data_IF_213719250017
#
_entry.id   IF_213719250017
#
_cell.length_a   1.000
_cell.length_b   1.000
_cell.length_c   1.000
_cell.angle_alpha   90.00
_cell.angle_beta   90.00
_cell.angle_gamma   90.00
#
_symmetry.space_group_name_H-M   'P 1'
#
loop_
_entity.id
_entity.type
_entity.pdbx_description
1 polymer ?
#
# COMPACT_ATOMS: atom_id res chain seq x y z
N UNK A 1 26.68 47.77 32.90
CA UNK A 1 25.40 48.01 33.44
C UNK A 1 24.74 49.16 32.75
N UNK A 2 23.45 48.83 32.12
CA UNK A 2 22.24 49.35 31.71
C UNK A 2 20.96 48.87 32.10
N UNK A 3 19.87 49.41 33.30
CA UNK A 3 19.12 48.96 33.39
C UNK A 3 17.73 49.65 32.72
N UNK A 4 17.11 47.92 32.35
CA UNK A 4 15.96 48.19 31.35
C UNK A 4 14.79 48.65 32.28
N UNK A 5 14.00 49.80 31.87
CA UNK A 5 12.73 50.66 32.58
C UNK A 5 11.86 49.82 31.71
N UNK A 6 11.35 48.99 32.85
CA UNK A 6 9.91 48.40 32.28
C UNK A 6 8.93 50.10 32.63
N UNK A 7 8.15 49.75 31.29
CA UNK A 7 7.48 51.45 30.99
C UNK A 7 5.93 50.66 31.50
N UNK A 8 5.08 50.53 32.53
CA UNK A 8 3.69 49.84 32.87
C UNK A 8 2.56 51.10 32.52
N UNK A 9 2.16 50.99 31.24
CA UNK A 9 0.80 51.63 31.07
C UNK A 9 -0.05 52.01 31.90
N UNK A 10 -0.60 53.04 32.13
CA UNK A 10 -1.70 53.71 32.70
C UNK A 10 -3.07 53.09 32.65
N UNK A 11 -3.28 52.25 33.53
CA UNK A 11 -4.47 51.63 33.85
C UNK A 11 -5.66 53.24 33.80
N UNK A 12 -6.96 52.81 32.91
CA UNK A 12 -8.07 54.00 32.76
C UNK A 12 -8.81 53.77 33.62
N UNK A 13 -8.91 55.27 34.88
CA UNK A 13 -9.77 54.38 35.88
C UNK A 13 -10.93 55.21 35.76
N UNK A 14 -11.46 54.98 34.60
CA UNK A 14 -12.77 55.54 34.06
C UNK A 14 -14.27 54.56 34.37
N UNK A 15 -13.16 53.10 34.51
CA UNK A 15 -14.43 51.77 34.48
C UNK A 15 -14.83 51.71 36.07
N UNK A 16 -14.63 52.39 36.87
CA UNK A 16 -14.95 51.91 38.37
C UNK A 16 -16.09 52.70 38.94
N UNK A 17 -16.90 53.36 38.47
CA UNK A 17 -18.17 53.98 38.77
C UNK A 17 -19.13 53.68 38.28
N UNK A 18 -19.77 52.55 38.13
CA UNK A 18 -20.88 52.72 37.76
C UNK A 18 -21.49 50.95 38.24
N UNK A 19 -21.95 50.69 39.58
CA UNK A 19 -21.85 49.48 40.13
C UNK A 19 -23.47 48.92 39.35
N UNK A 20 -24.34 49.85 38.36
CA UNK A 20 -25.49 49.67 38.03
C UNK A 20 -25.27 48.03 36.94
N UNK A 21 -24.23 48.86 36.28
CA UNK A 21 -23.75 48.32 34.86
C UNK A 21 -23.15 46.81 34.99
N UNK A 22 -22.47 46.44 36.45
CA UNK A 22 -21.91 45.39 36.35
C UNK A 22 -23.19 43.94 36.62
N UNK A 23 -24.18 44.80 37.56
CA UNK A 23 -25.11 44.08 37.93
C UNK A 23 -26.72 43.50 37.29
N UNK A 24 -26.39 44.42 35.65
CA UNK A 24 -27.22 43.64 34.62
C UNK A 24 -26.43 42.99 33.80
N UNK A 25 -24.99 42.95 33.71
CA UNK A 25 -24.60 42.07 33.33
C UNK A 25 -24.53 40.72 33.60
N UNK A 26 -24.48 40.51 34.70
CA UNK A 26 -24.54 39.22 35.83
C UNK A 26 -26.01 39.06 35.49
N UNK A 27 -27.13 39.70 35.96
CA UNK A 27 -28.44 39.11 35.53
C UNK A 27 -28.39 38.87 34.04
N UNK A 28 -28.06 39.13 33.00
CA UNK A 28 -28.35 38.36 31.32
C UNK A 28 -27.55 37.33 31.43
N UNK A 29 -26.29 36.93 32.34
CA UNK A 29 -25.70 36.38 32.09
C UNK A 29 -26.27 34.38 32.60
N UNK A 30 -27.20 35.04 33.77
CA UNK A 30 -28.24 34.26 34.44
C UNK A 30 -29.49 34.19 33.96
N UNK A 31 -29.86 34.89 33.04
CA UNK A 31 -31.10 34.39 32.34
C UNK A 31 -31.16 33.50 30.84
N UNK A 32 -29.62 33.16 30.54
CA UNK A 32 -29.35 32.19 29.56
C UNK A 32 -29.49 30.58 29.90
N UNK A 33 -30.36 30.14 30.57
CA UNK A 33 -30.62 28.78 30.41
C UNK A 33 -30.00 27.72 29.51
N UNK A 34 -29.55 26.85 29.76
CA UNK A 34 -28.43 26.08 28.53
C UNK A 34 -29.58 25.37 28.45
N UNK A 35 -30.15 25.91 27.07
CA UNK A 35 -31.26 24.27 26.33
C UNK A 35 -30.76 22.96 26.67
N UNK A 36 -31.55 22.34 26.93
CA UNK A 36 -30.75 20.89 27.28
C UNK A 36 -30.27 19.83 25.99
N UNK A 37 -29.19 19.92 25.74
CA UNK A 37 -28.91 19.32 24.50
C UNK A 37 -29.17 18.04 24.69
N UNK A 38 -30.08 17.37 23.84
CA UNK A 38 -30.67 15.95 23.87
C UNK A 38 -29.25 15.48 23.42
N UNK A 39 -29.39 13.92 24.39
CA UNK A 39 -28.44 13.42 24.39
C UNK A 39 -27.92 12.61 23.31
N UNK A 40 -29.15 12.62 22.45
CA UNK A 40 -28.78 11.80 21.63
C UNK A 40 -27.92 12.31 20.17
N UNK A 41 -27.73 13.61 20.41
CA UNK A 41 -26.48 13.84 19.31
C UNK A 41 -25.32 13.37 19.50
N UNK A 42 -24.76 13.50 20.98
CA UNK A 42 -23.38 13.00 21.59
C UNK A 42 -23.10 11.72 20.82
N UNK A 43 -24.15 10.74 21.35
CA UNK A 43 -23.93 9.43 20.95
C UNK A 43 -23.37 9.21 19.21
N UNK A 44 -24.48 9.76 18.58
CA UNK A 44 -24.18 9.70 17.49
C UNK A 44 -23.00 10.28 16.56
N UNK A 45 -22.52 11.39 17.23
CA UNK A 45 -21.14 11.65 16.53
C UNK A 45 -19.77 10.36 17.31
N UNK A 46 -19.75 10.59 18.06
CA UNK A 46 -19.10 9.27 19.09
C UNK A 46 -18.54 8.15 18.25
N UNK A 47 -19.89 7.64 18.14
CA UNK A 47 -20.06 6.24 17.36
C UNK A 47 -19.59 6.53 15.89
N UNK A 48 -19.86 7.28 15.12
CA UNK A 48 -19.60 7.68 13.64
C UNK A 48 -17.73 7.94 13.84
N UNK A 49 -17.15 8.89 14.44
CA UNK A 49 -16.04 8.66 14.91
C UNK A 49 -15.12 7.77 15.05
N UNK A 50 -15.89 6.74 15.84
CA UNK A 50 -15.45 5.40 16.28
C UNK A 50 -15.32 4.03 15.46
N UNK A 51 -16.09 4.19 14.32
CA UNK A 51 -16.04 3.23 13.14
C UNK A 51 -15.17 3.83 12.61
N UNK A 52 -15.02 5.52 11.95
CA UNK A 52 -14.55 5.69 10.73
C UNK A 52 -12.48 5.39 11.38
N UNK A 53 -12.61 5.94 12.88
CA UNK A 53 -10.83 5.21 12.96
C UNK A 53 -10.52 3.56 13.33
N UNK A 54 -11.78 3.01 13.50
CA UNK A 54 -11.40 1.47 13.67
C UNK A 54 -11.12 1.31 12.43
N UNK A 55 -12.03 1.43 11.21
CA UNK A 55 -11.80 0.93 9.69
C UNK A 55 -10.51 1.89 8.92
N UNK A 56 -10.21 3.07 9.68
CA UNK A 56 -8.89 3.18 9.16
C UNK A 56 -7.95 2.26 9.73
N UNK A 57 -7.61 1.97 11.09
CA UNK A 57 -7.04 1.34 11.65
C UNK A 57 -6.39 -0.20 10.68
N UNK A 58 -7.66 -0.90 10.42
CA UNK A 58 -7.79 -1.71 10.02
C UNK A 58 -7.38 -1.76 8.24
N UNK A 59 -7.61 -0.91 7.88
CA UNK A 59 -7.13 -0.71 6.42
C UNK A 59 -5.13 -0.60 6.02
N UNK A 60 -4.53 -0.26 7.57
CA UNK A 60 -3.30 0.43 7.52
C UNK A 60 -3.00 -0.60 7.57
N UNK A 61 -3.35 -1.55 8.64
CA UNK A 61 -2.43 -3.11 8.98
C UNK A 61 -2.43 -3.96 7.96
N UNK A 62 -3.54 -4.33 6.95
CA UNK A 62 -3.98 -4.86 5.47
C UNK A 62 -2.90 -4.10 4.04
N UNK A 63 -2.80 -2.95 4.32
CA UNK A 63 -1.63 -2.62 3.06
C UNK A 63 -0.23 -2.83 3.48
N UNK A 64 0.12 -2.90 4.76
CA UNK A 64 1.34 -3.36 5.27
C UNK A 64 1.53 -5.21 4.87
N UNK A 65 0.63 -5.87 5.44
CA UNK A 65 0.47 -7.08 5.32
C UNK A 65 0.90 -7.48 3.64
N UNK A 66 -0.33 -6.96 2.87
CA UNK A 66 -0.25 -6.99 1.20
C UNK A 66 1.16 -6.74 0.97
N UNK A 67 2.08 -5.60 1.58
CA UNK A 67 3.13 -5.28 0.78
C UNK A 67 4.41 -6.35 1.28
N UNK A 68 4.20 -6.95 2.50
CA UNK A 68 5.01 -7.86 3.17
C UNK A 68 4.98 -9.68 1.95
N UNK A 69 3.51 -9.65 1.69
CA UNK A 69 3.23 -10.91 0.73
C UNK A 69 4.11 -10.36 -1.05
N UNK A 70 3.77 -9.06 -1.79
CA UNK A 70 4.38 -9.17 -2.83
C UNK A 70 6.07 -8.89 -2.73
N UNK A 71 6.95 -9.17 -1.45
CA UNK A 71 8.41 -9.29 -1.16
C UNK A 71 8.43 -10.48 -1.28
N UNK A 72 7.67 -11.60 -0.38
CA UNK A 72 7.88 -12.62 -0.59
C UNK A 72 7.46 -13.19 -1.89
N UNK A 73 6.73 -13.09 -2.53
CA UNK A 73 6.59 -13.44 -4.17
C UNK A 73 7.56 -13.40 -4.79
N UNK A 74 8.25 -12.03 -4.63
CA UNK A 74 9.33 -11.37 -5.36
C UNK A 74 10.90 -12.51 -5.10
N UNK A 75 10.76 -12.95 -4.12
CA UNK A 75 12.04 -13.79 -3.11
C UNK A 75 11.60 -15.48 -4.00
N UNK A 76 10.38 -15.98 -4.08
CA UNK A 76 10.11 -16.99 -4.63
C UNK A 76 10.37 -16.60 -6.29
N UNK A 77 9.74 -16.14 -6.48
CA UNK A 77 10.44 -15.69 -8.29
C UNK A 77 11.68 -15.55 -8.21
N UNK A 78 12.60 -15.27 -7.85
CA UNK A 78 13.87 -14.93 -7.26
C UNK A 78 14.57 -16.41 -7.51
N UNK A 79 13.85 -16.98 -6.16
CA UNK A 79 14.58 -18.95 -5.49
C UNK A 79 14.15 -19.69 -7.16
N UNK A 80 13.43 -19.57 -7.82
CA UNK A 80 12.27 -20.99 -8.64
C UNK A 80 12.95 -19.78 -10.13
N UNK A 81 13.91 -18.77 -10.45
CA UNK A 81 14.61 -18.80 -11.50
C UNK A 81 15.70 -18.99 -11.63
N UNK A 82 16.26 -18.79 -9.95
CA UNK A 82 17.62 -19.20 -10.14
C UNK A 82 17.55 -20.94 -9.84
N UNK A 83 16.63 -21.65 -9.47
CA UNK A 83 16.63 -23.07 -9.54
C UNK A 83 16.28 -23.86 -11.02
N UNK A 84 16.03 -23.24 -11.24
CA UNK A 84 15.51 -23.34 -12.91
C UNK A 84 16.59 -22.92 -13.84
N UNK A 85 17.11 -22.43 -14.18
CA UNK A 85 18.90 -22.28 -14.16
C UNK A 85 19.32 -23.19 -14.15
N UNK A 86 19.52 -23.32 -13.20
CA UNK A 86 20.17 -25.01 -12.77
C UNK A 86 20.10 -26.22 -12.67
N UNK A 87 18.73 -26.25 -13.10
CA UNK A 87 17.99 -27.62 -13.58
C UNK A 87 18.90 -27.57 -15.52
N UNK A 88 18.27 -26.15 -15.57
CA UNK A 88 19.10 -26.38 -17.60
C UNK A 88 20.14 -25.95 -17.74
N UNK A 89 21.31 -25.53 -16.33
CA UNK A 89 22.69 -25.51 -17.27
C UNK A 89 22.82 -27.23 -16.82
N UNK A 90 22.64 -28.02 -16.17
CA UNK A 90 23.04 -29.40 -15.57
C UNK A 90 22.48 -30.41 -16.69
N UNK A 91 21.21 -30.04 -17.27
CA UNK A 91 20.78 -31.03 -18.10
C UNK A 91 20.99 -30.79 -19.38
N UNK A 92 21.66 -29.54 -20.20
CA UNK A 92 22.26 -28.86 -21.16
C UNK A 92 23.80 -29.86 -21.76
N UNK A 93 24.33 -30.81 -20.83
CA UNK A 93 25.20 -31.41 -21.00
C UNK A 93 24.60 -32.83 -21.31
N UNK A 94 23.61 -33.02 -21.37
CA UNK A 94 23.23 -34.84 -20.95
C UNK A 94 21.92 -34.97 -22.20
N UNK A 95 21.42 -34.20 -22.67
CA UNK A 95 20.38 -34.06 -23.51
C UNK A 95 19.96 -33.12 -24.80
N UNK A 96 19.82 -33.60 -26.02
CA UNK A 96 19.79 -32.50 -26.90
C UNK A 96 18.51 -31.64 -26.75
N UNK A 97 18.17 -30.57 -26.25
CA UNK A 97 17.21 -30.13 -25.66
C UNK A 97 16.93 -29.67 -27.16
N UNK A 98 15.24 -30.10 -27.28
CA UNK A 98 14.31 -29.64 -28.02
C UNK A 98 13.65 -28.70 -28.06
N UNK A 99 13.42 -28.36 -26.59
CA UNK A 99 12.74 -27.15 -25.67
C UNK A 99 13.69 -26.01 -25.69
N UNK A 100 13.34 -25.15 -26.08
CA UNK A 100 13.70 -23.66 -25.43
C UNK A 100 12.79 -22.88 -24.58
N UNK A 101 13.01 -23.05 -23.37
CA UNK A 101 12.12 -22.05 -22.24
C UNK A 101 12.10 -20.69 -22.46
N UNK A 102 10.71 -20.23 -23.16
CA UNK A 102 10.74 -18.66 -23.61
C UNK A 102 11.14 -17.79 -22.45
N UNK A 103 10.16 -18.74 -20.97
CA UNK A 103 10.33 -17.68 -20.01
C UNK A 103 11.84 -17.40 -19.38
N UNK A 104 12.23 -18.83 -19.47
CA UNK A 104 13.93 -17.85 -19.02
C UNK A 104 14.46 -17.38 -19.99
N UNK A 105 14.43 -17.88 -21.32
CA UNK A 105 15.14 -16.76 -21.98
C UNK A 105 14.82 -15.42 -22.28
N UNK A 106 13.89 -15.03 -21.76
CA UNK A 106 13.54 -13.57 -21.56
C UNK A 106 14.25 -12.76 -20.28
N UNK A 107 14.44 -13.84 -19.54
CA UNK A 107 15.11 -13.55 -17.99
C UNK A 107 13.33 -12.82 -17.02
N UNK A 108 12.62 -13.48 -17.59
CA UNK A 108 11.57 -13.00 -16.70
C UNK A 108 11.35 -12.95 -15.24
N UNK A 109 12.04 -13.90 -14.91
CA UNK A 109 12.02 -14.17 -13.19
C UNK A 109 12.87 -13.33 -12.70
N UNK A 110 13.58 -12.94 -13.51
CA UNK A 110 14.78 -11.79 -13.20
C UNK A 110 14.76 -10.79 -12.52
N UNK A 111 14.03 -9.81 -13.75
CA UNK A 111 13.68 -8.61 -13.44
C UNK A 111 12.55 -8.14 -12.75
N UNK A 112 11.57 -9.62 -12.94
CA UNK A 112 10.03 -9.19 -12.20
C UNK A 112 10.30 -9.21 -10.62
N UNK A 113 11.46 -10.03 -10.50
CA UNK A 113 11.46 -10.37 -8.86
C UNK A 113 12.11 -8.58 -8.42
N UNK A 114 12.91 -8.16 -8.76
CA UNK A 114 12.99 -6.54 -8.54
C UNK A 114 12.18 -5.76 -8.08
N UNK A 115 10.92 -5.67 -9.42
CA UNK A 115 9.99 -5.15 -9.54
C UNK A 115 8.96 -5.06 -8.15
N UNK A 116 8.33 -6.11 -7.97
CA UNK A 116 7.59 -7.18 -6.79
C UNK A 116 8.24 -6.55 -5.86
N UNK A 117 9.51 -6.37 -5.26
CA UNK A 117 10.20 -6.81 -3.71
C UNK A 117 10.09 -4.74 -4.14
N UNK A 118 10.40 -3.82 -5.33
CA UNK A 118 10.58 -2.55 -4.99
C UNK A 118 8.88 -2.15 -4.57
N UNK A 119 8.54 -2.84 -4.93
CA UNK A 119 7.10 -2.22 -4.85
C UNK A 119 6.01 -2.88 -3.33
N UNK A 120 6.41 -3.56 -3.15
CA UNK A 120 6.03 -4.08 -1.79
C UNK A 120 6.79 -3.28 -0.73
N UNK A 121 8.00 -2.84 -1.11
CA UNK A 121 8.68 -2.06 0.48
C UNK A 121 8.08 -0.70 0.19
N UNK A 122 7.84 -0.05 -0.57
CA UNK A 122 7.26 0.81 -1.58
C UNK A 122 5.67 1.04 -0.80
N UNK A 123 5.08 0.25 -0.90
CA UNK A 123 3.91 -0.23 -0.07
C UNK A 123 3.86 -0.32 1.24
N UNK A 124 5.15 -0.50 2.05
CA UNK A 124 4.55 -0.58 3.66
C UNK A 124 5.03 0.69 4.13
N UNK A 125 6.32 1.49 3.30
CA UNK A 125 6.78 2.41 3.86
C UNK A 125 5.87 3.98 3.31
N UNK A 126 5.18 3.69 2.52
CA UNK A 126 3.70 4.62 2.05
C UNK A 126 2.68 4.27 2.96
N UNK A 127 2.49 3.44 3.89
CA UNK A 127 1.59 3.39 4.87
C UNK A 127 2.62 4.03 6.02
N UNK A 128 3.76 3.60 6.11
CA UNK A 128 3.99 3.81 7.12
C UNK A 128 4.38 5.27 8.25
N UNK A 129 4.88 6.02 6.47
CA UNK A 129 5.19 7.48 6.62
C UNK A 129 3.91 8.61 5.95
N UNK A 130 3.28 8.08 5.22
CA UNK A 130 1.97 9.03 5.04
C UNK A 130 2.71 10.14 4.21
N UNK A 131 3.53 10.55 3.65
CA UNK A 131 4.07 11.39 2.98
C UNK A 131 3.29 11.51 1.37
N UNK A 132 2.90 12.10 0.94
CA UNK A 132 2.28 12.03 -0.36
C UNK A 132 3.31 11.81 -1.75
N UNK A 133 4.58 12.24 -1.31
CA UNK A 133 5.37 11.82 -2.24
C UNK A 133 5.62 10.26 -2.30
N UNK A 134 5.86 9.63 -1.25
CA UNK A 134 5.76 8.20 -1.04
C UNK A 134 4.27 7.31 -1.42
N UNK A 135 3.43 7.79 -1.31
CA UNK A 135 2.06 7.51 -1.71
C UNK A 135 2.25 7.33 -3.17
N UNK A 136 2.81 8.27 -4.04
CA UNK A 136 2.46 8.30 -5.81
C UNK A 136 3.75 7.48 -6.00
N UNK A 137 4.78 7.02 -5.27
CA UNK A 137 5.65 6.70 -5.28
C UNK A 137 4.79 5.25 -5.49
N UNK A 138 4.73 4.73 -4.57
CA UNK A 138 3.96 3.69 -4.12
C UNK A 138 3.20 3.00 -5.44
N UNK A 139 2.10 3.92 -5.92
CA UNK A 139 0.67 3.66 -6.57
C UNK A 139 1.70 3.43 -7.98
N UNK A 140 2.90 4.29 -8.42
CA UNK A 140 3.72 4.24 -9.51
C UNK A 140 4.34 2.62 -9.87
N UNK A 141 4.94 2.19 -8.88
CA UNK A 141 5.85 1.12 -8.74
C UNK A 141 4.73 -0.22 -8.72
N UNK A 142 3.78 -0.49 -7.63
CA UNK A 142 2.42 -1.08 -8.00
C UNK A 142 2.27 -1.23 -9.29
N UNK A 143 1.68 -0.13 -10.48
CA UNK A 143 0.90 -0.38 -11.47
C UNK A 143 2.30 -0.63 -12.48
N UNK A 144 3.56 -0.36 -11.98
CA UNK A 144 4.65 -1.10 -13.07
C UNK A 144 4.44 -2.84 -12.64
N UNK A 145 4.46 -3.13 -11.62
CA UNK A 145 4.47 -4.56 -10.83
C UNK A 145 3.22 -5.13 -11.57
N UNK A 146 2.18 -4.55 -11.61
CA UNK A 146 1.08 -4.96 -11.92
C UNK A 146 0.68 -5.43 -13.48
N UNK A 147 1.86 -4.74 -14.11
CA UNK A 147 1.90 -4.40 -15.62
C UNK A 147 2.62 -5.43 -16.11
N UNK A 148 4.21 -5.99 -15.19
CA UNK A 148 4.90 -6.83 -15.91
C UNK A 148 4.57 -8.26 -15.38
N UNK A 149 3.29 -8.29 -13.86
CA UNK A 149 3.02 -9.46 -13.76
C UNK A 149 2.25 -10.02 -15.09
N UNK A 150 1.25 -9.18 -15.50
CA UNK A 150 0.51 -9.20 -16.81
C UNK A 150 1.35 -9.68 -18.03
N UNK A 151 2.51 -9.11 -18.15
CA UNK A 151 3.46 -9.99 -19.25
C UNK A 151 3.93 -11.19 -18.66
N UNK A 152 4.30 -11.30 -17.76
CA UNK A 152 4.93 -12.66 -17.34
C UNK A 152 3.52 -13.76 -17.56
N UNK A 153 2.24 -13.60 -17.05
CA UNK A 153 1.29 -14.26 -17.39
C UNK A 153 0.97 -14.54 -18.73
N UNK A 154 1.49 -13.84 -19.64
CA UNK A 154 0.99 -13.50 -21.11
C UNK A 154 2.06 -15.02 -22.05
N UNK A 155 3.63 -14.40 -21.47
CA UNK A 155 4.66 -15.35 -22.04
C UNK A 155 4.86 -16.68 -20.73
N UNK A 156 4.47 -16.96 -19.69
CA UNK A 156 4.13 -18.13 -19.10
C UNK A 156 3.11 -18.93 -19.93
N UNK A 157 1.69 -18.57 -19.46
CA UNK A 157 0.58 -18.91 -20.11
C UNK A 157 0.72 -19.43 -21.83
N UNK A 158 1.53 -18.73 -22.35
CA UNK A 158 2.33 -18.89 -24.09
C UNK A 158 2.53 -19.86 -24.20
N UNK A 159 3.76 -20.30 -23.12
CA UNK A 159 5.22 -21.40 -23.05
C UNK A 159 3.96 -22.50 -22.84
N UNK A 160 3.22 -22.73 -21.22
CA UNK A 160 2.47 -23.94 -21.42
C UNK A 160 1.51 -24.53 -22.30
N UNK A 161 0.92 -23.21 -23.30
CA UNK A 161 -0.05 -23.51 -23.76
C UNK A 161 0.64 -24.29 -25.52
N UNK A 162 1.68 -23.70 -25.68
CA UNK A 162 2.90 -24.38 -26.77
C UNK A 162 3.63 -25.39 -26.58
N UNK A 163 3.77 -25.69 -24.93
CA UNK A 163 4.26 -27.40 -24.63
C UNK A 163 3.00 -27.94 -24.65
N UNK A 164 1.88 -27.73 -24.59
CA UNK A 164 0.68 -28.69 -24.09
C UNK A 164 0.18 -29.37 -25.78
N UNK A 165 0.51 -27.97 -26.58
CA UNK A 165 0.09 -28.71 -27.92
C UNK A 165 1.40 -29.29 -28.69
N UNK A 166 2.58 -29.29 -28.04
CA UNK A 166 3.35 -30.17 -28.77
C UNK A 166 3.78 -31.86 -28.75
N UNK A 167 2.37 -32.18 -27.52
CA UNK A 167 2.62 -33.68 -26.30
C UNK A 167 3.45 -34.18 -27.34
N UNK A 168 4.99 -34.19 -27.13
CA UNK A 168 5.92 -35.24 -27.50
C UNK A 168 6.34 -36.32 -26.40
N UNK A 169 6.97 -37.00 -26.64
CA UNK A 169 6.95 -37.76 -25.16
C UNK A 169 7.74 -37.17 -24.34
N UNK A 170 7.25 -37.18 -23.08
CA UNK A 170 7.78 -36.52 -21.74
C UNK A 170 8.76 -37.12 -20.96
N UNK A 171 9.57 -35.93 -21.26
CA UNK A 171 11.04 -36.66 -20.45
C UNK A 171 11.16 -36.42 -19.22
N UNK A 172 11.16 -36.97 -18.17
CA UNK A 172 10.97 -36.19 -16.90
C UNK A 172 11.40 -34.87 -16.33
N UNK A 173 12.34 -34.43 -17.23
CA UNK A 173 13.18 -33.30 -17.16
C UNK A 173 12.13 -31.90 -17.60
N UNK A 174 11.73 -31.84 -18.91
CA UNK A 174 10.37 -31.12 -19.34
C UNK A 174 9.41 -31.16 -18.18
N UNK A 175 8.76 -32.09 -17.33
CA UNK A 175 7.86 -32.00 -16.80
C UNK A 175 8.33 -31.15 -15.67
N UNK A 176 9.15 -31.48 -14.94
CA UNK A 176 9.67 -30.46 -13.62
C UNK A 176 9.69 -29.03 -14.31
N UNK A 177 10.54 -28.34 -15.60
CA UNK A 177 10.29 -27.66 -15.95
C UNK A 177 9.19 -26.73 -16.34
N UNK A 178 8.29 -27.63 -16.60
CA UNK A 178 6.34 -27.43 -16.85
C UNK A 178 5.99 -26.76 -15.25
N UNK A 179 6.93 -27.70 -14.04
CA UNK A 179 6.15 -26.95 -13.06
C UNK A 179 6.72 -26.03 -12.39
N UNK A 180 7.99 -25.64 -12.99
CA UNK A 180 8.29 -24.67 -12.35
C UNK A 180 7.69 -23.85 -13.18
N UNK A 181 7.04 -23.78 -14.31
CA UNK A 181 6.67 -22.61 -15.12
C UNK A 181 4.99 -22.35 -14.55
N UNK A 182 4.60 -23.35 -14.00
CA UNK A 182 3.32 -23.21 -13.50
C UNK A 182 2.68 -22.49 -12.18
N UNK A 183 4.13 -22.78 -11.60
CA UNK A 183 4.32 -22.06 -10.08
C UNK A 183 4.49 -20.57 -10.05
N UNK A 184 5.54 -20.33 -11.38
CA UNK A 184 5.70 -18.71 -11.46
C UNK A 184 4.17 -18.25 -12.54
N UNK A 185 3.45 -19.08 -12.82
CA UNK A 185 2.23 -18.09 -13.00
C UNK A 185 1.33 -17.90 -12.08
N UNK A 186 1.70 -19.00 -11.47
CA UNK A 186 0.41 -18.57 -9.91
C UNK A 186 0.99 -17.36 -9.35
N UNK A 187 1.94 -17.45 -9.12
CA UNK A 187 2.81 -16.27 -8.15
C UNK A 187 2.72 -15.10 -8.84
N UNK A 188 2.90 -14.82 -10.02
CA UNK A 188 2.36 -13.70 -11.17
C UNK A 188 1.39 -13.19 -11.04
N UNK A 189 0.21 -14.64 -10.77
CA UNK A 189 -1.09 -13.92 -10.80
C UNK A 189 -1.33 -13.35 -9.72
N UNK A 190 -0.81 -14.04 -8.60
CA UNK A 190 -1.17 -13.72 -7.07
C UNK A 190 -0.52 -11.77 -6.99
N UNK A 191 0.62 -11.93 -8.13
CA UNK A 191 1.23 -10.36 -7.75
C UNK A 191 0.69 -9.45 -8.29
N UNK A 192 -0.78 -9.88 -9.56
CA UNK A 192 -1.02 -9.04 -10.00
C UNK A 192 -2.73 -8.82 -9.18
N UNK A 193 -2.86 -9.44 -8.59
CA UNK A 193 -4.16 -9.17 -7.48
C UNK A 193 -3.17 -8.29 -6.20
N UNK A 194 -2.68 -8.65 -5.77
CA UNK A 194 -2.21 -8.08 -4.61
C UNK A 194 -1.72 -6.45 -5.07
N UNK A 195 -0.86 -5.96 -6.00
CA UNK A 195 -0.85 -4.97 -6.85
C UNK A 195 -2.04 -4.09 -7.18
N UNK A 196 -2.73 -4.32 -7.80
CA UNK A 196 -4.35 -3.81 -7.81
C UNK A 196 -4.78 -3.65 -6.67
N UNK A 197 -5.15 -4.06 -5.64
CA UNK A 197 -5.54 -3.97 -4.23
C UNK A 197 -5.08 -2.98 -3.47
N UNK A 198 -3.39 -3.47 -3.49
CA UNK A 198 -2.73 -2.40 -2.64
C UNK A 198 -2.98 -0.74 -3.68
N UNK A 199 -3.14 -0.72 -4.71
CA UNK A 199 -2.86 0.87 -5.61
C UNK A 199 -4.27 1.26 -5.60
N UNK A 200 -5.05 0.36 -5.39
CA UNK A 200 -7.08 0.78 -5.33
C UNK A 200 -6.78 1.55 -3.77
N UNK A 201 -6.80 0.95 -2.74
CA UNK A 201 -6.57 1.03 -1.21
C UNK A 201 -5.50 2.47 -1.37
N UNK A 202 -4.42 2.81 -1.83
CA UNK A 202 -3.83 3.74 -1.83
C UNK A 202 -3.85 5.19 -2.48
N UNK A 203 -4.59 4.66 -3.32
CA UNK A 203 -5.64 5.80 -4.22
C UNK A 203 -6.61 6.35 -3.51
N UNK A 204 -7.23 5.67 -2.45
CA UNK A 204 -8.60 5.94 -1.89
C UNK A 204 -7.93 6.93 -1.02
N UNK A 205 -6.98 6.57 -0.22
CA UNK A 205 -6.13 7.08 1.13
C UNK A 205 -5.59 8.52 0.05
N UNK A 206 -5.31 8.62 -0.96
CA UNK A 206 -4.79 9.50 -1.54
C UNK A 206 -5.35 10.63 -1.60
N UNK A 207 -6.64 10.49 -2.55
CA UNK A 207 -7.98 11.12 -2.42
C UNK A 207 -8.75 11.93 -1.40
N UNK A 208 -8.85 10.83 -0.08
CA UNK A 208 -9.48 11.17 0.92
C UNK A 208 -8.63 12.27 1.74
N UNK A 209 -7.34 12.38 1.54
CA UNK A 209 -6.33 13.40 1.97
C UNK A 209 -6.44 14.66 1.40
N UNK A 210 -6.58 14.66 0.47
CA UNK A 210 -6.45 15.91 -0.55
C UNK A 210 -7.72 16.54 -0.39
N UNK A 211 -8.58 15.95 -0.14
CA UNK A 211 -10.03 16.74 0.02
C UNK A 211 -10.41 16.88 1.58
N UNK A 212 -9.02 17.00 2.56
CA UNK A 212 -9.11 17.53 3.92
C UNK A 212 -8.55 19.11 3.90
N UNK A 213 -7.73 19.27 2.80
CA UNK A 213 -7.15 20.75 2.40
C UNK A 213 -7.49 21.71 1.93
#
# INVERSE_FOLDING_TARGET
MRASTEEVAPVHMSELRNPESRTRRIQMSELQEPEPRSPHGIIRTKKHTRHKTSSHIVLKEETRMMGAAQVMIGLIHCVLGYFWIYLYVREFESVSINYLPLTLMSGYPFWAFLFFIISGIFSIEAEKTRSPKLLRCSIRTNTYSSTLAMIGLFLIGFEITFFLIKREKIIWIQQSGMMLSGYLWLFSLLELFLANIVNSWINQAFYHGSNLI
#
